data_IF_820722302558
#
_entry.id   IF_820722302558
#
_cell.length_a   1.000
_cell.length_b   1.000
_cell.length_c   1.000
_cell.angle_alpha   90.00
_cell.angle_beta   90.00
_cell.angle_gamma   90.00
#
_symmetry.space_group_name_H-M   'P 1'
#
loop_
_entity.id
_entity.type
_entity.pdbx_description
1 polymer ?
#
# COMPACT_ATOMS: atom_id res chain seq x y z
N UNK A 1 16.63 5.53 -0.73
CA UNK A 1 15.79 5.29 -0.65
C UNK A 1 14.89 5.42 -1.99
N UNK A 2 14.99 3.93 -2.56
CA UNK A 2 14.00 3.56 -3.66
C UNK A 2 12.38 3.50 -3.66
N UNK A 3 11.61 4.02 -4.79
CA UNK A 3 10.22 4.19 -4.49
C UNK A 3 9.67 4.58 -5.61
N UNK A 4 8.42 3.72 -5.74
CA UNK A 4 7.58 3.54 -6.89
C UNK A 4 6.04 3.51 -6.85
N UNK A 5 5.38 4.03 -7.58
CA UNK A 5 3.64 3.14 -7.50
C UNK A 5 3.55 3.00 -8.21
N UNK A 6 2.37 1.94 -8.21
CA UNK A 6 2.06 1.10 -9.25
C UNK A 6 0.51 0.30 -9.05
N UNK A 7 0.08 -0.31 -9.71
CA UNK A 7 -1.29 -0.64 -9.92
C UNK A 7 -1.34 -1.94 -9.74
N UNK A 8 -2.05 -2.90 -9.08
CA UNK A 8 -2.25 -4.15 -8.62
C UNK A 8 -2.90 -4.71 -9.91
N UNK A 9 -2.88 -5.92 -11.05
CA UNK A 9 -3.08 -6.19 -11.87
C UNK A 9 -3.98 -7.39 -11.03
N UNK A 10 -3.43 -8.00 -10.41
CA UNK A 10 -3.61 -9.30 -9.69
C UNK A 10 -2.72 -10.52 -9.76
N UNK A 11 -3.35 -11.36 -9.05
CA UNK A 11 -2.34 -12.97 -8.73
C UNK A 11 -2.41 -13.91 -9.57
N UNK A 12 -0.89 -14.57 -9.52
CA UNK A 12 -0.33 -15.79 -10.36
C UNK A 12 0.49 -16.61 -9.82
N UNK A 13 0.45 -17.65 -10.33
CA UNK A 13 1.69 -18.45 -10.10
C UNK A 13 2.59 -18.72 -11.02
N UNK A 14 3.85 -18.94 -10.89
CA UNK A 14 5.25 -18.67 -11.72
C UNK A 14 5.71 -20.59 -11.12
N UNK A 15 6.49 -20.93 -12.08
CA UNK A 15 7.30 -22.28 -11.76
C UNK A 15 8.60 -22.01 -11.86
N UNK A 16 9.34 -22.45 -10.48
CA UNK A 16 10.87 -22.40 -10.78
C UNK A 16 11.29 -23.69 -11.52
N UNK A 17 12.53 -23.54 -11.94
CA UNK A 17 13.06 -24.58 -12.43
C UNK A 17 13.44 -26.29 -12.36
N UNK A 18 13.36 -25.97 -10.50
CA UNK A 18 13.08 -27.36 -9.69
C UNK A 18 11.56 -27.57 -9.74
N UNK A 19 10.69 -26.87 -10.24
CA UNK A 19 9.29 -27.30 -10.40
C UNK A 19 8.24 -26.77 -9.20
N UNK A 20 9.22 -25.95 -8.47
CA UNK A 20 8.37 -25.32 -7.39
C UNK A 20 7.37 -24.21 -7.64
N UNK A 21 6.08 -23.97 -7.15
CA UNK A 21 5.17 -23.42 -7.48
C UNK A 21 5.15 -21.98 -6.75
N UNK A 22 5.63 -20.73 -7.26
CA UNK A 22 5.74 -19.47 -6.64
C UNK A 22 4.38 -18.70 -6.91
N UNK A 23 3.56 -18.71 -5.59
CA UNK A 23 2.00 -17.81 -5.88
C UNK A 23 2.86 -15.61 -6.39
N UNK A 24 2.90 -15.47 -6.92
CA UNK A 24 3.02 -14.20 -7.30
C UNK A 24 1.63 -12.94 -7.75
N UNK A 25 1.64 -11.77 -6.92
CA UNK A 25 1.21 -10.71 -7.47
C UNK A 25 1.16 -9.50 -8.88
N UNK A 26 1.05 -9.49 -9.48
CA UNK A 26 1.81 -8.92 -10.68
C UNK A 26 1.16 -7.93 -10.37
N UNK A 27 2.42 -6.25 -10.44
CA UNK A 27 2.19 -5.34 -10.30
C UNK A 27 2.51 -4.44 -11.44
N UNK A 28 1.67 -3.72 -12.23
CA UNK A 28 2.27 -2.69 -13.15
C UNK A 28 2.93 -1.09 -12.48
N UNK A 29 4.48 -1.05 -12.23
CA UNK A 29 4.77 -0.23 -11.88
C UNK A 29 5.73 0.74 -12.55
N UNK A 30 5.01 1.60 -12.83
CA UNK A 30 5.06 2.77 -13.87
C UNK A 30 4.48 3.18 -15.22
N UNK A 31 4.62 4.32 -16.37
CA UNK A 31 5.93 5.03 -15.66
C UNK A 31 5.49 6.06 -15.05
N UNK A 32 6.37 6.27 -13.90
CA UNK A 32 5.88 7.46 -12.96
C UNK A 32 7.17 8.44 -13.38
N UNK A 33 6.38 9.60 -13.39
CA UNK A 33 7.17 10.98 -13.52
C UNK A 33 7.44 11.48 -12.66
N UNK A 34 8.44 12.37 -12.49
CA UNK A 34 8.78 13.51 -10.84
C UNK A 34 7.99 14.60 -11.59
N UNK A 35 7.30 14.64 -10.93
CA UNK A 35 6.24 16.15 -10.83
C UNK A 35 6.63 17.26 -10.05
N UNK A 36 7.61 16.86 -9.10
CA UNK A 36 8.42 17.90 -7.84
C UNK A 36 9.51 17.51 -7.33
N UNK A 37 11.00 18.29 -7.17
CA UNK A 37 11.77 18.30 -6.35
C UNK A 37 11.40 19.32 -5.37
N UNK A 38 11.74 18.18 -3.98
CA UNK A 38 11.74 19.46 -2.88
C UNK A 38 13.02 19.06 -2.79
N UNK A 39 13.70 20.21 -1.59
CA UNK A 39 15.21 20.22 -0.98
C UNK A 39 14.69 20.95 0.58
N UNK A 40 15.60 20.83 1.35
CA UNK A 40 15.51 21.12 2.45
C UNK A 40 15.85 22.85 2.76
N UNK A 41 16.20 23.51 1.81
CA UNK A 41 16.51 25.45 1.52
C UNK A 41 14.63 25.90 1.45
N UNK A 42 13.98 25.27 0.74
CA UNK A 42 12.56 25.73 0.02
C UNK A 42 11.40 25.16 1.11
N UNK A 43 11.58 23.60 1.37
CA UNK A 43 10.92 22.51 2.17
C UNK A 43 10.87 22.27 3.47
N UNK A 44 11.79 21.98 3.54
CA UNK A 44 12.65 21.89 4.78
C UNK A 44 13.25 20.44 4.97
N UNK A 45 12.82 19.85 4.20
CA UNK A 45 12.79 17.60 3.83
C UNK A 45 13.51 17.83 2.51
N UNK A 46 14.20 17.28 2.35
CA UNK A 46 15.08 15.88 0.86
C UNK A 46 13.67 15.14 0.28
N UNK A 47 12.52 15.52 -0.83
CA UNK A 47 11.90 14.47 -1.46
C UNK A 47 11.77 14.74 -2.26
N UNK A 48 11.31 13.82 -3.45
CA UNK A 48 10.69 13.22 -4.83
C UNK A 48 8.93 13.17 -4.76
N UNK A 49 8.49 14.52 -5.41
CA UNK A 49 7.27 13.89 -5.71
C UNK A 49 6.90 13.00 -7.27
N UNK A 50 6.04 12.33 -7.56
CA UNK A 50 6.05 10.99 -8.60
C UNK A 50 4.68 10.96 -8.34
N UNK A 51 4.11 11.27 -10.09
CA UNK A 51 3.03 11.23 -10.43
C UNK A 51 2.74 9.65 -11.42
N UNK A 52 1.60 9.34 -10.79
CA UNK A 52 1.19 8.21 -11.61
C UNK A 52 0.16 7.85 -12.35
N UNK A 53 -0.29 6.86 -13.10
CA UNK A 53 -1.35 7.10 -14.10
C UNK A 53 -2.04 8.39 -14.62
N UNK A 54 -1.91 8.59 -16.25
CA UNK A 54 -2.48 9.87 -16.98
C UNK A 54 -3.90 10.24 -16.51
N UNK A 55 -4.13 11.23 -16.15
CA UNK A 55 -5.46 11.85 -16.09
C UNK A 55 -6.14 12.43 -16.94
N UNK A 56 -7.42 12.66 -17.51
CA UNK A 56 -8.06 13.46 -18.76
C UNK A 56 -7.99 14.84 -18.37
N UNK A 57 -7.62 15.44 -18.93
CA UNK A 57 -7.89 17.25 -18.71
C UNK A 57 -9.34 17.60 -17.55
N UNK A 58 -10.32 16.84 -18.37
CA UNK A 58 -11.64 17.19 -17.58
C UNK A 58 -11.53 16.73 -16.23
N UNK A 59 -10.51 16.03 -16.14
CA UNK A 59 -11.05 15.38 -14.39
C UNK A 59 -10.23 16.27 -13.51
N UNK A 60 -9.34 17.31 -14.06
CA UNK A 60 -8.02 17.83 -12.82
C UNK A 60 -9.05 19.43 -13.02
N UNK A 61 -9.05 19.87 -12.18
CA UNK A 61 -9.01 21.14 -11.56
C UNK A 61 -7.94 22.49 -11.51
N UNK A 62 -8.40 23.30 -11.91
CA UNK A 62 -7.10 24.16 -12.24
C UNK A 62 -5.92 24.54 -11.32
N UNK A 63 -5.89 24.50 -9.71
CA UNK A 63 -5.09 24.54 -9.04
C UNK A 63 -4.04 23.19 -9.67
N UNK A 64 -4.20 21.89 -9.85
CA UNK A 64 -3.94 20.83 -9.71
C UNK A 64 -3.29 21.01 -11.10
N UNK A 65 -3.82 21.51 -12.38
CA UNK A 65 -3.56 21.65 -13.70
C UNK A 65 -2.15 22.83 -13.03
N UNK A 66 -1.97 23.45 -12.81
CA UNK A 66 -0.65 24.66 -12.24
C UNK A 66 0.07 23.96 -11.37
N UNK A 67 -0.17 23.27 -10.66
CA UNK A 67 0.90 22.31 -9.44
C UNK A 67 1.41 21.04 -10.45
N UNK A 68 1.03 20.77 -11.48
CA UNK A 68 1.69 19.74 -12.27
C UNK A 68 2.09 20.42 -13.64
N UNK A 69 2.38 22.00 -14.20
CA UNK A 69 2.16 22.62 -15.09
C UNK A 69 4.10 21.75 -15.46
N UNK A 70 4.57 22.12 -14.46
CA UNK A 70 6.22 22.38 -14.23
C UNK A 70 6.83 20.88 -14.85
N UNK A 71 5.62 19.85 -14.91
CA UNK A 71 6.52 18.61 -14.67
C UNK A 71 6.02 18.23 -16.36
N UNK A 72 5.18 19.05 -16.97
CA UNK A 72 4.33 18.96 -18.59
C UNK A 72 3.28 17.58 -18.12
N UNK A 73 3.11 17.13 -17.67
CA UNK A 73 2.27 15.93 -17.36
C UNK A 73 0.76 16.11 -16.34
N UNK A 74 -0.25 15.19 -16.82
CA UNK A 74 -1.47 15.43 -16.25
C UNK A 74 -1.32 13.98 -15.58
N UNK A 75 -1.15 14.23 -14.25
CA UNK A 75 -0.93 12.73 -13.34
C UNK A 75 -2.16 12.39 -12.18
N UNK A 76 -2.56 11.42 -12.49
CA UNK A 76 -3.92 11.03 -11.72
C UNK A 76 -3.89 10.94 -9.98
N UNK A 77 -2.38 10.06 -10.01
CA UNK A 77 -1.84 9.98 -8.55
C UNK A 77 -0.58 10.82 -8.23
N UNK A 78 -0.22 11.45 -6.83
CA UNK A 78 0.83 11.91 -6.56
C UNK A 78 0.84 11.77 -5.43
N UNK A 79 2.49 10.93 -5.25
CA UNK A 79 3.11 10.42 -3.91
C UNK A 79 4.31 11.10 -3.80
N UNK A 80 4.51 11.81 -2.25
CA UNK A 80 6.25 12.07 -2.14
C UNK A 80 7.05 10.62 -1.54
N UNK A 81 8.32 10.76 -1.56
CA UNK A 81 9.27 9.77 -1.65
C UNK A 81 10.47 10.53 -1.07
N UNK A 82 10.35 10.15 0.44
CA UNK A 82 11.93 11.29 0.79
C UNK A 82 12.98 10.19 0.50
N UNK A 83 14.15 10.87 -0.09
CA UNK A 83 15.39 10.71 -0.55
C UNK A 83 16.38 11.52 0.37
N UNK A 84 17.75 10.66 0.11
CA UNK A 84 18.97 11.27 0.85
C UNK A 84 19.52 12.56 0.01
N UNK A 85 19.59 12.34 -1.08
CA UNK A 85 20.03 13.41 -2.14
C UNK A 85 18.87 13.43 -3.08
N UNK A 86 18.74 14.38 -3.47
CA UNK A 86 17.88 14.96 -4.14
C UNK A 86 18.52 15.30 -5.85
N UNK A 87 19.43 15.68 -6.41
CA UNK A 87 20.63 16.13 -7.10
C UNK A 87 20.37 15.18 -8.48
N UNK A 88 19.77 14.08 -8.47
CA UNK A 88 20.01 12.78 -9.43
C UNK A 88 18.58 13.19 -9.74
N UNK A 89 17.81 13.64 -9.41
CA UNK A 89 15.87 13.93 -9.92
C UNK A 89 15.82 15.32 -10.64
N UNK A 90 15.28 14.88 -11.97
CA UNK A 90 15.05 16.19 -12.30
C UNK A 90 13.46 16.28 -12.93
N UNK A 91 12.77 17.19 -12.51
CA UNK A 91 11.37 17.12 -13.13
C UNK A 91 10.70 16.92 -14.11
N UNK A 92 10.09 16.29 -14.50
CA UNK A 92 10.09 15.38 -16.35
C UNK A 92 10.04 14.31 -16.01
N UNK A 93 11.24 13.67 -14.97
CA UNK A 93 12.55 12.49 -15.57
C UNK A 93 11.17 11.31 -15.39
N UNK A 94 11.47 10.12 -15.99
CA UNK A 94 10.41 9.04 -16.07
C UNK A 94 10.88 7.99 -15.05
N UNK A 95 10.51 7.33 -14.26
CA UNK A 95 11.11 6.37 -13.39
C UNK A 95 10.54 5.29 -13.52
N UNK A 96 10.98 4.36 -13.78
CA UNK A 96 10.35 2.65 -14.38
C UNK A 96 10.76 1.54 -13.55
N UNK A 97 10.13 0.58 -13.86
CA UNK A 97 9.94 -0.89 -12.81
C UNK A 97 11.52 -1.04 -13.09
N UNK A 98 12.65 -0.66 -13.98
CA UNK A 98 13.93 -1.29 -13.79
C UNK A 98 14.44 -0.57 -12.87
N UNK A 99 14.18 0.54 -11.68
CA UNK A 99 14.52 0.66 -10.65
C UNK A 99 14.63 -0.34 -9.15
N UNK A 100 13.98 -1.77 -9.73
CA UNK A 100 13.96 -3.05 -8.43
C UNK A 100 14.71 -4.12 -9.39
N UNK A 101 15.53 -4.79 -8.47
CA UNK A 101 16.20 -6.05 -9.14
C UNK A 101 15.82 -6.84 -8.74
N UNK A 102 15.58 -7.98 -9.39
CA UNK A 102 15.11 -9.83 -8.85
C UNK A 102 15.79 -10.16 -7.71
N UNK A 103 15.14 -10.66 -6.95
CA UNK A 103 15.67 -11.10 -5.62
C UNK A 103 15.70 -9.64 -4.41
N UNK A 104 15.10 -8.70 -5.23
CA UNK A 104 15.60 -7.56 -4.27
C UNK A 104 14.19 -7.66 -3.00
N UNK A 105 14.32 -7.37 -1.76
CA UNK A 105 13.22 -7.38 -0.96
C UNK A 105 12.66 -5.94 -0.66
N UNK A 106 11.46 -6.01 -0.78
CA UNK A 106 10.73 -4.63 -1.14
C UNK A 106 9.44 -4.69 -0.13
N UNK A 107 9.04 -3.58 0.15
CA UNK A 107 8.04 -3.47 0.84
C UNK A 107 6.76 -2.13 0.16
N UNK A 108 5.47 -3.27 0.45
CA UNK A 108 4.48 -2.94 -0.43
C UNK A 108 3.55 -2.36 0.44
N UNK A 109 3.05 -1.36 0.07
CA UNK A 109 1.44 -0.14 1.10
C UNK A 109 0.62 -0.06 0.45
N UNK A 110 -0.46 -0.42 0.82
CA UNK A 110 -1.53 -0.29 -0.19
C UNK A 110 -2.57 -0.16 0.89
N UNK A 111 -3.79 0.00 0.27
CA UNK A 111 -5.39 -0.09 1.15
C UNK A 111 -5.73 -1.14 1.40
N UNK A 112 -5.98 -2.14 2.12
CA UNK A 112 -6.91 -3.03 2.23
C UNK A 112 -7.95 -3.14 1.65
N UNK A 113 -8.71 -4.59 1.83
CA UNK A 113 -10.00 -4.15 0.98
C UNK A 113 -11.16 -4.09 2.08
N UNK A 114 -12.04 -3.39 1.78
CA UNK A 114 -13.15 -2.74 3.19
C UNK A 114 -13.63 -4.65 3.16
N UNK A 115 -14.07 -4.36 4.63
CA UNK A 115 -14.99 -5.56 5.43
C UNK A 115 -16.41 -5.08 6.10
N UNK A 116 -16.60 -4.06 5.75
CA UNK A 116 -17.78 -2.78 6.37
C UNK A 116 -17.64 -3.06 7.72
N UNK A 117 -19.05 -2.66 8.90
CA UNK A 117 -18.59 -3.41 10.47
C UNK A 117 -18.53 -4.34 10.01
N UNK A 118 -18.25 -5.04 11.47
CA UNK A 118 -17.45 -5.99 11.66
C UNK A 118 -18.00 -6.69 13.71
N UNK A 119 -18.58 -7.49 13.72
CA UNK A 119 -18.62 -7.50 15.03
C UNK A 119 -17.06 -8.05 15.63
N UNK A 120 -16.86 -8.02 17.11
CA UNK A 120 -15.86 -8.50 18.18
C UNK A 120 -14.80 -9.48 17.41
N UNK A 121 -15.61 -10.66 17.36
CA UNK A 121 -14.84 -11.65 16.75
C UNK A 121 -14.09 -11.50 15.53
N UNK A 122 -14.72 -11.30 14.66
CA UNK A 122 -14.07 -11.29 13.23
C UNK A 122 -13.00 -10.46 13.56
N UNK A 123 -13.05 -9.19 13.86
CA UNK A 123 -12.41 -7.77 14.06
C UNK A 123 -11.17 -8.05 14.88
N UNK A 124 -11.33 -8.59 15.99
CA UNK A 124 -10.63 -8.91 16.90
C UNK A 124 -9.88 -10.15 17.57
N UNK A 125 -10.64 -11.11 16.77
CA UNK A 125 -10.22 -12.41 17.04
C UNK A 125 -10.85 -12.97 18.49
N UNK A 126 -12.12 -12.39 18.96
CA UNK A 126 -12.54 -12.84 20.01
C UNK A 126 -12.86 -14.50 19.95
N UNK A 127 -13.01 -15.32 20.89
CA UNK A 127 -13.94 -16.43 21.11
C UNK A 127 -15.14 -16.51 21.23
N UNK A 128 -16.00 -16.77 20.31
CA UNK A 128 -17.38 -17.64 20.16
C UNK A 128 -17.62 -17.78 21.83
N UNK A 129 -18.93 -17.67 22.15
CA UNK A 129 -19.57 -18.24 23.21
C UNK A 129 -20.15 -20.31 22.36
N UNK A 130 -20.72 -20.59 23.48
CA UNK A 130 -20.86 -21.84 23.21
C UNK A 130 -22.31 -21.69 22.47
N UNK A 131 -22.46 -22.78 21.53
CA UNK A 131 -23.52 -23.10 20.25
C UNK A 131 -24.57 -23.90 20.55
N UNK A 132 -24.28 -24.75 21.75
CA UNK A 132 -25.21 -25.72 22.60
C UNK A 132 -25.61 -24.63 23.75
N UNK A 133 -26.02 -26.53 24.69
CA UNK A 133 -26.14 -26.27 26.04
C UNK A 133 -27.04 -25.35 26.53
N UNK A 134 -27.90 -24.74 25.89
CA UNK A 134 -28.85 -23.52 26.37
C UNK A 134 -28.35 -22.07 26.13
N UNK A 135 -26.79 -22.13 25.63
CA UNK A 135 -26.21 -20.83 25.54
C UNK A 135 -27.44 -19.83 24.21
N UNK A 136 -27.42 -18.99 24.66
CA UNK A 136 -28.25 -17.80 23.66
C UNK A 136 -27.09 -16.68 23.52
N UNK A 137 -25.53 -16.73 23.82
CA UNK A 137 -24.44 -15.98 23.66
C UNK A 137 -23.63 -16.39 22.55
N UNK A 138 -24.00 -16.45 21.36
CA UNK A 138 -23.07 -17.15 20.69
C UNK A 138 -21.93 -15.65 19.96
N UNK A 139 -22.15 -14.92 19.68
CA UNK A 139 -21.67 -13.73 18.83
C UNK A 139 -21.63 -12.27 19.38
N UNK A 140 -21.41 -12.56 20.69
CA UNK A 140 -21.56 -10.95 21.50
C UNK A 140 -20.61 -10.85 21.94
N UNK A 141 -20.27 -9.13 22.16
CA UNK A 141 -19.18 -9.01 23.07
C UNK A 141 -18.55 -8.99 24.16
N UNK A 142 -19.39 -9.45 25.03
CA UNK A 142 -19.14 -9.45 26.47
C UNK A 142 -19.49 -8.43 27.40
N UNK A 143 -18.61 -8.56 28.57
CA UNK A 143 -18.50 -7.37 29.49
C UNK A 143 -18.17 -6.41 28.98
N UNK A 144 -18.63 -4.82 29.45
CA UNK A 144 -18.43 -3.63 28.63
C UNK A 144 -17.21 -2.95 30.26
N UNK A 145 -17.05 -4.14 30.69
CA UNK A 145 -16.20 -3.55 32.48
C UNK A 145 -17.04 -3.69 33.53
N UNK A 146 -15.96 -3.31 34.21
CA UNK A 146 -16.54 -3.19 36.04
C UNK A 146 -17.93 -2.34 35.99
N UNK A 147 -18.63 -2.60 37.47
CA UNK A 147 -19.79 -1.72 36.92
C UNK A 147 -19.76 -0.34 37.77
N UNK A 148 -20.15 0.26 38.79
CA UNK A 148 -20.43 1.24 39.36
C UNK A 148 -18.90 1.95 39.29
N UNK A 149 -18.04 1.73 39.71
CA UNK A 149 -16.79 2.42 39.34
C UNK A 149 -15.68 1.31 38.83
N UNK A 150 -15.45 1.95 37.68
CA UNK A 150 -14.88 3.87 36.95
C UNK A 150 -16.02 3.85 36.82
N UNK A 151 -17.30 3.09 36.31
CA UNK A 151 -18.37 4.02 35.76
C UNK A 151 -18.54 4.44 34.32
N UNK A 152 -17.23 3.62 33.46
CA UNK A 152 -16.45 4.23 32.01
C UNK A 152 -16.62 2.56 31.60
N UNK A 153 -16.32 2.58 29.91
CA UNK A 153 -15.81 1.75 29.19
C UNK A 153 -14.67 2.28 29.26
N UNK A 154 -13.51 1.58 29.09
CA UNK A 154 -11.93 1.94 28.83
C UNK A 154 -11.40 2.27 27.68
N UNK A 155 -10.89 3.06 26.98
CA UNK A 155 -10.29 3.52 25.40
C UNK A 155 -9.95 2.09 24.84
N UNK A 156 -9.89 1.85 24.01
CA UNK A 156 -9.12 0.83 23.84
C UNK A 156 -10.00 -0.47 23.39
N UNK A 157 -11.34 -0.48 24.13
CA UNK A 157 -11.62 -1.62 24.32
C UNK A 157 -12.44 -2.22 22.89
N UNK A 158 -11.62 -3.65 22.79
CA UNK A 158 -12.29 -4.30 21.58
C UNK A 158 -13.86 -4.69 21.13
N UNK A 159 -14.20 -3.54 20.64
CA UNK A 159 -15.65 -3.73 20.12
C UNK A 159 -15.87 -3.67 18.91
N UNK A 160 -17.09 -3.93 18.42
CA UNK A 160 -17.95 -4.23 16.67
C UNK A 160 -17.31 -2.58 16.02
N UNK A 161 -16.82 -2.58 14.88
CA UNK A 161 -16.86 -1.40 14.21
C UNK A 161 -16.33 -1.46 12.60
N UNK A 162 -15.85 -0.40 11.83
CA UNK A 162 -14.67 -0.49 10.51
C UNK A 162 -14.29 -1.40 10.85
N UNK A 163 -14.15 -2.30 9.70
CA UNK A 163 -12.60 -3.28 9.69
C UNK A 163 -12.35 -2.62 8.23
N UNK A 164 -11.24 -3.33 7.50
CA UNK A 164 -10.59 -3.45 6.43
C UNK A 164 -10.47 -1.50 6.03
N UNK A 165 -10.56 -0.98 4.61
CA UNK A 165 -10.16 0.05 3.77
C UNK A 165 -9.06 0.67 4.67
N UNK A 166 -8.65 0.17 5.23
CA UNK A 166 -7.04 0.80 5.80
C UNK A 166 -5.80 0.53 5.23
N UNK A 167 -4.86 1.73 5.59
CA UNK A 167 -3.73 1.80 5.11
C UNK A 167 -2.74 0.58 5.99
N UNK A 168 -2.20 -0.30 4.80
CA UNK A 168 -1.22 -1.52 5.33
C UNK A 168 -0.32 -2.25 4.95
N UNK A 169 0.46 -2.02 5.31
CA UNK A 169 2.16 -2.44 4.90
C UNK A 169 2.84 -3.73 4.60
N UNK A 170 3.05 -4.60 3.63
CA UNK A 170 3.32 -6.27 4.07
C UNK A 170 5.05 -5.61 3.91
N UNK A 171 5.83 -6.22 4.86
CA UNK A 171 7.15 -6.18 4.47
C UNK A 171 7.84 -7.47 4.17
N UNK A 172 9.23 -7.31 3.45
CA UNK A 172 10.19 -8.11 3.30
C UNK A 172 9.68 -8.68 1.98
N UNK A 173 8.79 -8.29 1.05
CA UNK A 173 8.96 -9.25 0.31
C UNK A 173 9.69 -9.06 -1.29
N UNK A 174 9.72 -10.82 -1.98
CA UNK A 174 10.84 -10.61 -2.37
C UNK A 174 10.58 -10.31 -3.89
N UNK A 175 10.87 -9.88 -4.47
CA UNK A 175 10.52 -9.41 -6.10
C UNK A 175 11.56 -10.52 -7.19
N UNK A 176 10.35 -11.48 -7.83
CA UNK A 176 10.77 -12.72 -8.45
C UNK A 176 11.34 -12.42 -9.75
N UNK A 177 10.66 -11.64 -10.59
CA UNK A 177 11.20 -11.12 -11.69
C UNK A 177 10.80 -9.73 -12.45
N UNK A 178 11.22 -8.65 -12.56
CA UNK A 178 11.20 -7.75 -13.31
C UNK A 178 10.98 -7.59 -14.96
N UNK A 179 9.71 -6.95 -15.62
CA UNK A 179 9.63 -7.09 -16.81
C UNK A 179 9.70 -5.51 -17.33
N UNK A 180 10.74 -4.47 -17.52
CA UNK A 180 11.38 -3.36 -17.61
C UNK A 180 10.44 -3.02 -18.99
N UNK A 181 10.08 -3.70 -19.83
CA UNK A 181 9.32 -3.55 -21.45
C UNK A 181 7.69 -2.83 -21.36
N UNK A 182 7.04 -3.93 -20.24
CA UNK A 182 5.88 -3.59 -19.59
C UNK A 182 5.66 -3.17 -18.57
N UNK A 183 6.86 -2.31 -17.99
CA UNK A 183 6.68 -2.22 -16.10
C UNK A 183 6.08 -3.02 -15.38
N UNK A 184 6.33 -4.71 -15.44
CA UNK A 184 5.77 -5.07 -14.48
C UNK A 184 6.44 -5.65 -13.02
N UNK A 185 6.08 -5.77 -12.36
CA UNK A 185 7.03 -6.30 -11.31
C UNK A 185 6.27 -7.27 -10.72
N UNK A 186 6.88 -8.44 -10.35
CA UNK A 186 6.19 -9.97 -9.46
C UNK A 186 6.95 -10.04 -8.48
N UNK A 187 5.77 -9.98 -7.26
CA UNK A 187 6.22 -9.95 -6.10
C UNK A 187 5.59 -10.93 -6.01
N UNK A 188 6.50 -12.22 -5.40
CA UNK A 188 5.96 -13.24 -4.60
C UNK A 188 5.18 -12.92 -3.06
N UNK A 189 4.09 -14.05 -3.51
CA UNK A 189 3.02 -13.72 -1.80
C UNK A 189 1.84 -12.77 -2.59
N UNK A 190 1.12 -12.15 -1.08
CA UNK A 190 0.07 -11.48 -1.67
C UNK A 190 0.27 -9.86 -0.81
N UNK A 191 -0.30 -8.92 -1.59
CA UNK A 191 -0.10 -7.49 -1.10
C UNK A 191 -1.43 -7.32 -1.08
N UNK A 192 -1.85 -5.70 0.02
CA UNK A 192 -2.77 -5.10 0.08
C UNK A 192 -3.67 -5.02 -1.04
N UNK A 193 -4.67 -4.58 -0.68
CA UNK A 193 -6.19 -4.27 -1.92
C UNK A 193 -6.68 -5.24 -2.50
N UNK A 194 -7.72 -5.09 -3.25
CA UNK A 194 -8.58 -5.41 -4.39
C UNK A 194 -7.37 -4.89 -5.66
N UNK A 195 -7.57 -6.26 -6.83
CA UNK A 195 -7.58 -5.79 -8.23
C UNK A 195 -7.66 -4.47 -8.51
N UNK A 196 -6.88 -3.77 -9.58
CA UNK A 196 -7.04 -2.07 -9.56
C UNK A 196 -6.18 -1.43 -8.54
N UNK A 197 -5.99 -2.01 -7.29
CA UNK A 197 -5.97 -1.47 -6.17
C UNK A 197 -4.07 -0.42 -6.62
N UNK A 198 -3.96 1.01 -6.02
CA UNK A 198 -3.07 1.54 -6.23
C UNK A 198 -1.99 0.90 -4.81
N UNK A 199 -1.12 0.96 -5.48
CA UNK A 199 0.16 0.14 -4.11
C UNK A 199 1.48 1.27 -4.03
N UNK A 200 2.33 1.39 -2.84
CA UNK A 200 3.52 2.04 -3.07
C UNK A 200 4.25 0.67 -2.61
N UNK A 201 5.07 0.75 -3.75
CA UNK A 201 6.55 -0.04 -3.60
C UNK A 201 7.85 0.71 -3.21
N UNK A 202 8.15 -0.05 -2.07
CA UNK A 202 9.60 0.68 -1.34
C UNK A 202 10.69 -0.37 -1.04
N UNK A 203 12.01 0.01 -1.13
CA UNK A 203 12.82 -0.77 -0.89
C UNK A 203 12.39 -1.34 1.13
N UNK A 204 12.86 -2.08 1.17
CA UNK A 204 12.46 -3.04 2.53
C UNK A 204 13.21 -2.04 3.53
N UNK A 205 12.83 -1.74 4.42
CA UNK A 205 13.46 -1.19 5.72
C UNK A 205 14.69 -2.42 6.52
N UNK A 206 13.80 -3.27 6.58
CA UNK A 206 14.07 -4.56 7.62
C UNK A 206 14.82 -5.64 6.61
N UNK A 207 15.41 -5.40 5.60
CA UNK A 207 16.28 -6.48 4.92
C UNK A 207 17.30 -6.32 5.44
N UNK A 208 18.00 -7.64 6.17
CA UNK A 208 19.14 -7.87 6.54
C UNK A 208 20.21 -7.44 5.25
N UNK A 209 21.00 -6.80 5.88
CA UNK A 209 21.97 -6.48 4.20
C UNK A 209 23.02 -7.96 3.97
#
# INVERSE_FOLDING_TARGET
MKGILGKKLGMTQIFTEEGIVVPVTVVEAGPNVVTQVKTVEKDGYNAIQVGFEDAKEKSLNKPQKGHLAAANTLKKHLKEFRVYSVEEFTVGQEIKADLFAAGEKIDVTGTSKGKGFQGPIKRHGQSRGPESHGSRYHRRPGSMGACSFPGRVFKNKKLAGHMGSVKVTVQNLEVVRVDADKNLILVKGAIPGPKGSMVTIKEAVKSSK
#
